data_IF_870858655634
#
_entry.id   IF_870858655634
#
_cell.length_a   1.000
_cell.length_b   1.000
_cell.length_c   1.000
_cell.angle_alpha   90.00
_cell.angle_beta   90.00
_cell.angle_gamma   90.00
#
_symmetry.space_group_name_H-M   'P 1'
#
loop_
_entity.id
_entity.type
_entity.pdbx_description
1 polymer ?
#
# COMPACT_ATOMS: atom_id res chain seq x y z
N UNK A 1 -3.21 2.56 -31.81
CA UNK A 1 -3.23 2.02 -30.48
C UNK A 1 -2.32 0.79 -29.86
N UNK A 2 -0.99 1.23 -29.83
CA UNK A 2 0.05 0.24 -28.96
C UNK A 2 -0.57 -0.75 -27.89
N UNK A 3 -1.80 -1.74 -27.48
CA UNK A 3 -2.00 -1.96 -26.58
C UNK A 3 -1.46 -3.54 -25.88
N UNK A 4 -0.53 -3.47 -24.92
CA UNK A 4 -0.29 -4.84 -24.85
C UNK A 4 -1.22 -6.11 -24.44
N UNK A 5 -1.15 -7.06 -24.69
CA UNK A 5 -1.97 -8.37 -24.36
C UNK A 5 -2.40 -8.28 -23.41
N UNK A 6 -1.66 -8.30 -21.83
CA UNK A 6 -1.53 -8.31 -20.98
C UNK A 6 -2.25 -6.71 -20.57
N UNK A 7 -2.29 -5.62 -21.02
CA UNK A 7 -3.21 -4.68 -20.60
C UNK A 7 -4.73 -4.89 -21.29
N UNK A 8 -5.03 -5.52 -22.19
CA UNK A 8 -6.27 -5.55 -23.11
C UNK A 8 -7.26 -6.72 -22.28
N UNK A 9 -6.36 -7.53 -21.76
CA UNK A 9 -7.00 -9.12 -20.61
C UNK A 9 -7.34 -8.17 -19.25
N UNK A 10 -6.63 -6.93 -19.12
CA UNK A 10 -6.89 -5.99 -17.53
C UNK A 10 -8.10 -5.03 -18.03
N UNK A 11 -8.36 -5.15 -19.08
CA UNK A 11 -9.38 -3.74 -19.47
C UNK A 11 -10.40 -4.49 -19.96
N UNK A 12 -10.29 -6.04 -20.08
CA UNK A 12 -11.42 -6.89 -20.29
C UNK A 12 -12.08 -7.50 -18.76
N UNK A 13 -11.26 -7.25 -17.89
CA UNK A 13 -11.43 -7.75 -16.59
C UNK A 13 -10.93 -9.44 -16.18
N UNK A 14 -10.36 -9.98 -16.98
CA UNK A 14 -9.82 -11.06 -17.48
C UNK A 14 -9.52 -11.97 -15.75
N UNK A 15 -10.16 -12.18 -14.92
CA UNK A 15 -9.60 -12.68 -13.07
C UNK A 15 -8.96 -14.25 -13.96
N UNK A 16 -9.56 -15.11 -14.54
CA UNK A 16 -9.16 -16.33 -14.83
C UNK A 16 -7.67 -16.48 -15.64
N UNK A 17 -7.59 -15.62 -16.67
CA UNK A 17 -6.58 -15.37 -17.81
C UNK A 17 -5.06 -14.91 -16.80
N UNK A 18 -5.13 -13.82 -16.29
CA UNK A 18 -4.40 -13.70 -15.30
C UNK A 18 -3.99 -14.19 -14.46
N UNK A 19 -4.96 -14.88 -13.71
CA UNK A 19 -4.29 -16.35 -12.74
C UNK A 19 -3.72 -17.26 -13.46
N UNK A 20 -3.36 -17.47 -14.40
CA UNK A 20 -2.39 -18.57 -14.99
C UNK A 20 -1.06 -18.26 -14.75
N UNK A 21 -0.53 -19.66 -14.44
CA UNK A 21 1.11 -19.37 -13.97
C UNK A 21 1.97 -18.72 -15.01
N UNK A 22 2.09 -19.03 -16.39
CA UNK A 22 2.41 -18.42 -17.46
C UNK A 22 2.86 -17.27 -17.08
N UNK A 23 1.40 -16.20 -17.05
CA UNK A 23 0.87 -15.03 -16.65
C UNK A 23 1.89 -14.74 -15.45
N UNK A 24 1.60 -14.91 -14.15
CA UNK A 24 1.87 -14.86 -12.97
C UNK A 24 3.68 -14.90 -12.97
N UNK A 25 4.18 -15.98 -14.13
CA UNK A 25 5.98 -15.93 -14.24
C UNK A 25 5.95 -14.42 -14.47
N UNK A 26 5.84 -14.14 -15.66
CA UNK A 26 5.89 -13.09 -16.35
C UNK A 26 5.76 -11.74 -15.38
N UNK A 27 5.08 -11.64 -14.46
CA UNK A 27 5.45 -10.56 -13.48
C UNK A 27 6.00 -10.70 -12.15
N UNK A 28 6.15 -12.26 -12.47
CA UNK A 28 7.11 -12.52 -11.15
C UNK A 28 8.56 -11.80 -11.79
N UNK A 29 8.73 -11.79 -13.06
CA UNK A 29 9.94 -11.79 -13.73
C UNK A 29 9.83 -9.51 -14.10
N UNK A 30 8.92 -9.43 -13.95
CA UNK A 30 8.82 -7.82 -14.58
C UNK A 30 8.75 -6.97 -12.46
N UNK A 31 8.22 -8.05 -11.54
CA UNK A 31 8.46 -7.41 -10.55
C UNK A 31 9.89 -7.23 -10.28
N UNK A 32 10.95 -8.21 -9.57
CA UNK A 32 11.91 -8.58 -9.84
C UNK A 32 13.07 -7.55 -10.94
N UNK A 33 12.23 -7.39 -11.80
CA UNK A 33 13.11 -6.71 -12.79
C UNK A 33 14.52 -7.49 -13.50
N UNK A 34 15.89 -6.76 -13.21
CA UNK A 34 16.98 -7.86 -13.73
C UNK A 34 17.44 -8.19 -12.79
N UNK A 35 17.14 -8.43 -11.31
CA UNK A 35 17.25 -9.95 -10.49
C UNK A 35 17.55 -10.96 -10.55
N UNK A 36 18.37 -11.93 -10.36
CA UNK A 36 18.58 -13.02 -10.99
C UNK A 36 17.09 -14.20 -9.93
N UNK A 37 16.58 -14.72 -10.67
CA UNK A 37 15.38 -15.76 -9.60
C UNK A 37 16.50 -16.28 -8.63
N UNK A 38 17.22 -17.32 -8.50
CA UNK A 38 18.04 -17.47 -8.04
C UNK A 38 18.52 -17.10 -6.33
N UNK A 39 18.33 -15.27 -6.78
CA UNK A 39 18.50 -15.30 -5.36
C UNK A 39 17.78 -14.80 -4.31
N UNK A 40 17.74 -15.41 -3.19
CA UNK A 40 17.25 -16.21 -1.66
C UNK A 40 16.37 -14.59 -1.28
N UNK A 41 15.19 -14.22 -0.65
CA UNK A 41 14.10 -13.57 -0.81
C UNK A 41 14.65 -12.67 1.08
N UNK A 42 15.72 -13.40 1.42
CA UNK A 42 16.34 -12.75 2.69
C UNK A 42 17.78 -11.94 1.88
N UNK A 43 18.51 -12.65 1.29
CA UNK A 43 19.53 -11.38 0.41
C UNK A 43 19.41 -10.75 0.07
N UNK A 44 18.07 -10.16 -1.19
CA UNK A 44 17.69 -9.35 -1.34
C UNK A 44 16.93 -8.46 -0.63
N UNK A 45 16.52 -8.34 0.42
CA UNK A 45 16.30 -7.38 1.87
C UNK A 45 17.62 -7.01 2.45
N UNK A 46 18.38 -7.90 3.01
CA UNK A 46 19.36 -7.83 3.52
C UNK A 46 20.43 -6.48 2.82
N UNK A 47 20.45 -6.90 1.03
CA UNK A 47 21.12 -5.89 0.56
C UNK A 47 20.38 -4.12 0.37
N UNK A 48 18.90 -4.45 0.39
CA UNK A 48 17.93 -3.37 0.34
C UNK A 48 18.34 -2.73 1.52
N UNK A 49 18.44 -3.20 2.99
CA UNK A 49 18.82 -2.46 4.06
C UNK A 49 20.36 -1.99 3.82
N UNK A 50 21.30 -2.28 3.67
CA UNK A 50 22.85 -2.62 3.21
C UNK A 50 23.01 -2.70 1.95
N UNK A 51 22.80 -1.34 1.18
CA UNK A 51 22.60 -0.59 -0.34
C UNK A 51 24.17 -0.91 -0.32
N UNK A 52 25.40 -0.96 -0.01
CA UNK A 52 26.67 -1.71 -0.59
C UNK A 52 26.86 -3.18 -1.39
N UNK A 53 26.04 -3.80 -0.84
CA UNK A 53 25.92 -4.90 -0.87
C UNK A 53 25.14 -5.34 -2.06
N UNK A 54 24.06 -4.31 -2.35
CA UNK A 54 23.46 -4.92 -3.41
C UNK A 54 24.36 -4.78 -4.70
N UNK A 55 25.47 -4.03 -5.57
CA UNK A 55 26.00 -4.18 -5.96
C UNK A 55 26.55 -5.47 -6.56
N UNK A 56 27.18 -6.46 -5.90
CA UNK A 56 27.57 -7.93 -5.59
C UNK A 56 26.65 -8.86 -5.54
N UNK A 57 25.47 -8.49 -6.27
CA UNK A 57 24.57 -9.59 -6.96
C UNK A 57 24.17 -9.80 -7.84
N UNK A 58 23.95 -11.20 -8.00
CA UNK A 58 23.91 -12.13 -9.39
C UNK A 58 22.64 -11.25 -9.95
N UNK A 59 22.97 -10.56 -11.39
CA UNK A 59 21.85 -9.60 -11.86
C UNK A 59 21.44 -10.59 -13.48
N UNK A 60 20.65 -10.82 -14.30
CA UNK A 60 20.55 -11.25 -15.14
C UNK A 60 21.53 -10.40 -16.14
N UNK A 61 22.44 -11.01 -16.33
CA UNK A 61 23.15 -11.10 -18.39
C UNK A 61 22.39 -10.59 -19.31
N UNK A 62 22.20 -9.81 -20.12
CA UNK A 62 21.93 -10.12 -21.34
C UNK A 62 22.59 -11.67 -22.05
N UNK A 63 21.93 -12.19 -22.72
CA UNK A 63 21.77 -13.79 -23.29
C UNK A 63 22.36 -13.26 -24.67
N UNK A 64 23.62 -12.54 -24.29
CA UNK A 64 24.94 -12.51 -25.82
C UNK A 64 26.00 -13.48 -24.81
N UNK A 65 25.85 -13.89 -23.42
CA UNK A 65 26.53 -15.01 -23.26
C UNK A 65 26.53 -16.59 -23.86
N UNK A 66 25.39 -16.82 -24.37
CA UNK A 66 24.70 -18.18 -24.73
C UNK A 66 25.03 -18.48 -26.17
N UNK A 67 25.45 -17.26 -26.58
CA UNK A 67 25.59 -17.58 -28.40
C UNK A 67 26.85 -17.59 -28.14
N UNK A 68 27.81 -17.71 -27.34
CA UNK A 68 29.15 -18.36 -27.15
C UNK A 68 29.45 -19.10 -26.59
N UNK A 69 28.09 -20.18 -26.02
CA UNK A 69 28.58 -21.39 -25.09
C UNK A 69 27.91 -22.64 -26.41
N UNK A 70 27.29 -22.14 -27.21
CA UNK A 70 26.92 -23.46 -28.26
C UNK A 70 27.77 -23.43 -30.13
N UNK A 71 29.02 -22.84 -29.99
CA UNK A 71 29.41 -23.80 -31.19
C UNK A 71 30.48 -24.88 -30.52
N UNK A 72 29.68 -26.03 -30.86
CA UNK A 72 30.31 -27.09 -31.25
C UNK A 72 29.75 -27.83 -32.21
N UNK A 73 30.34 -28.49 -33.49
CA UNK A 73 29.80 -28.33 -34.49
C UNK A 73 28.94 -29.15 -35.23
N UNK A 74 27.89 -28.98 -36.24
CA UNK A 74 27.70 -29.55 -36.96
C UNK A 74 26.24 -30.69 -36.88
N UNK A 75 25.12 -30.20 -37.10
CA UNK A 75 24.06 -30.51 -38.15
C UNK A 75 22.86 -30.04 -37.98
N UNK A 76 21.76 -29.88 -38.83
CA UNK A 76 20.27 -29.33 -38.54
C UNK A 76 19.83 -28.90 -38.04
N UNK A 77 19.58 -27.36 -38.61
CA UNK A 77 18.47 -26.95 -39.14
C UNK A 77 17.21 -26.78 -38.46
N UNK A 78 16.42 -26.68 -37.66
CA UNK A 78 14.95 -26.11 -37.59
C UNK A 78 14.85 -24.65 -37.06
N UNK A 79 13.97 -23.59 -37.60
CA UNK A 79 13.97 -22.28 -37.70
C UNK A 79 13.34 -21.74 -36.53
N UNK A 80 12.99 -20.82 -36.24
CA UNK A 80 12.52 -19.52 -35.87
C UNK A 80 13.24 -18.28 -36.16
N UNK A 81 12.76 -18.02 -37.03
CA UNK A 81 13.05 -16.88 -37.73
C UNK A 81 12.15 -15.61 -37.92
N UNK A 82 11.57 -14.73 -37.41
CA UNK A 82 10.67 -13.55 -37.20
C UNK A 82 11.00 -11.83 -36.54
N UNK A 83 11.99 -11.64 -35.94
CA UNK A 83 12.41 -10.60 -35.41
C UNK A 83 13.34 -9.90 -36.39
N UNK A 84 14.51 -10.37 -36.80
CA UNK A 84 15.63 -9.59 -37.11
C UNK A 84 15.77 -9.93 -38.79
N UNK A 85 14.59 -9.59 -39.16
CA UNK A 85 15.04 -9.82 -41.03
C UNK A 85 14.15 -8.83 -41.31
N UNK A 86 13.89 -7.54 -40.27
CA UNK A 86 13.04 -6.21 -41.28
C UNK A 86 13.67 -5.24 -40.97
N UNK A 87 15.19 -5.80 -39.97
CA UNK A 87 15.61 -4.22 -39.34
C UNK A 87 17.36 -4.53 -40.71
N UNK A 88 17.82 -5.69 -41.19
CA UNK A 88 19.15 -5.88 -41.36
C UNK A 88 18.45 -5.87 -43.13
N UNK A 89 17.26 -5.19 -43.58
CA UNK A 89 16.97 -5.37 -45.13
C UNK A 89 16.55 -3.38 -45.68
N UNK A 90 17.23 -2.77 -44.65
CA UNK A 90 17.45 -1.50 -44.96
C UNK A 90 18.38 -0.75 -44.70
N UNK A 91 19.61 -1.26 -45.10
CA UNK A 91 20.95 -0.97 -45.09
C UNK A 91 21.83 -1.79 -45.64
N UNK A 92 21.81 -1.81 -47.27
CA UNK A 92 22.97 -2.29 -48.14
C UNK A 92 22.90 -1.05 -48.84
N UNK A 93 23.59 -0.07 -48.98
CA UNK A 93 24.76 0.17 -50.38
C UNK A 93 25.62 1.32 -49.51
N UNK A 94 26.61 0.56 -49.85
CA UNK A 94 28.22 1.50 -49.92
C UNK A 94 28.57 1.83 -48.46
N UNK A 95 29.88 1.60 -48.41
CA UNK A 95 31.46 1.82 -48.52
C UNK A 95 31.91 1.04 -47.44
N UNK A 96 33.23 0.75 -47.93
CA UNK A 96 34.09 -0.24 -47.38
C UNK A 96 35.50 0.81 -46.31
N UNK A 97 34.85 1.29 -45.63
CA UNK A 97 35.37 2.79 -44.88
C UNK A 97 35.03 2.05 -43.15
N UNK A 98 33.79 1.69 -43.27
CA UNK A 98 33.17 0.69 -41.90
C UNK A 98 34.28 -0.18 -40.53
N UNK A 99 34.81 -0.63 -41.51
CA UNK A 99 35.28 -1.86 -40.74
C UNK A 99 36.64 -1.09 -39.74
N UNK A 100 37.41 -0.19 -39.70
CA UNK A 100 37.94 0.45 -39.55
C UNK A 100 37.58 0.92 -37.85
N UNK A 101 36.19 1.43 -37.59
CA UNK A 101 35.65 1.74 -37.00
C UNK A 101 35.31 1.40 -36.05
N UNK A 102 34.83 -0.08 -36.42
CA UNK A 102 33.89 -1.08 -35.57
C UNK A 102 35.18 -1.58 -34.93
N UNK A 103 36.74 -2.11 -35.38
CA UNK A 103 37.43 -2.39 -34.25
C UNK A 103 37.97 -1.45 -33.16
N UNK A 104 37.79 -0.36 -33.37
CA UNK A 104 38.16 0.82 -32.07
C UNK A 104 36.75 0.88 -30.86
N UNK A 105 35.66 0.60 -31.48
CA UNK A 105 34.29 0.59 -31.31
C UNK A 105 34.51 -0.51 -30.43
N UNK A 106 34.45 -1.89 -30.59
CA UNK A 106 34.72 -3.22 -29.90
C UNK A 106 35.75 -3.28 -29.06
N UNK A 107 36.76 -2.20 -29.02
CA UNK A 107 37.85 -2.10 -27.52
C UNK A 107 37.14 -1.01 -27.02
N UNK A 108 36.34 -0.32 -26.80
CA UNK A 108 35.66 0.23 -25.50
C UNK A 108 35.13 -0.40 -24.85
N UNK A 109 34.30 -1.71 -25.14
CA UNK A 109 33.56 -2.81 -24.52
C UNK A 109 34.63 -3.14 -23.63
N UNK A 110 35.75 -3.28 -23.51
CA UNK A 110 36.69 -3.98 -22.62
C UNK A 110 37.16 -3.26 -21.83
N UNK A 111 36.85 -3.07 -20.27
CA UNK A 111 37.43 -2.69 -18.82
C UNK A 111 36.44 -1.05 -18.65
N UNK A 112 35.04 -1.31 -18.82
CA UNK A 112 34.43 -0.65 -17.56
C UNK A 112 34.96 -0.58 -16.45
N UNK A 113 35.38 0.21 -15.56
CA UNK A 113 35.89 0.28 -14.15
C UNK A 113 35.14 -0.43 -12.98
N UNK A 114 36.06 -1.57 -12.57
CA UNK A 114 34.66 -2.21 -11.40
C UNK A 114 33.96 -0.89 -10.90
N UNK A 115 34.18 -0.26 -10.27
CA UNK A 115 32.79 0.90 -9.62
C UNK A 115 32.10 1.86 -10.71
N UNK A 116 32.76 2.00 -11.65
CA UNK A 116 31.24 2.04 -12.46
C UNK A 116 30.18 1.13 -12.81
N UNK A 117 30.67 0.04 -13.16
CA UNK A 117 30.17 -1.69 -13.33
C UNK A 117 29.22 -1.44 -12.14
N UNK A 118 29.67 -1.22 -10.81
CA UNK A 118 28.92 -1.42 -9.53
C UNK A 118 28.02 -0.61 -9.41
N UNK A 119 27.66 0.68 -9.75
CA UNK A 119 26.97 1.97 -9.90
C UNK A 119 26.06 1.79 -10.75
N UNK A 120 26.40 0.56 -11.73
CA UNK A 120 25.01 0.58 -13.03
C UNK A 120 24.74 -0.29 -12.09
N UNK A 121 25.07 -1.34 -11.29
CA UNK A 121 24.24 -2.16 -11.08
C UNK A 121 23.22 -1.95 -9.39
N UNK A 122 24.14 -1.27 -8.76
CA UNK A 122 23.03 -0.70 -7.76
C UNK A 122 22.20 0.59 -8.33
N UNK A 123 21.78 0.89 -9.32
CA UNK A 123 20.99 1.75 -9.94
C UNK A 123 19.93 0.92 -10.70
N UNK A 124 20.73 -0.40 -11.40
CA UNK A 124 19.58 -1.32 -11.85
C UNK A 124 19.15 -1.93 -10.91
N UNK A 125 19.55 -2.04 -9.59
CA UNK A 125 18.68 -2.56 -8.36
C UNK A 125 17.40 -1.81 -7.63
N UNK A 126 17.98 -0.30 -7.53
CA UNK A 126 17.20 0.71 -7.00
C UNK A 126 16.07 1.20 -8.31
N UNK A 127 16.45 0.63 -8.95
CA UNK A 127 14.89 1.00 -10.24
C UNK A 127 13.58 -0.25 -10.21
N UNK A 128 14.29 -1.80 -9.66
CA UNK A 128 13.78 -2.66 -9.39
C UNK A 128 12.51 -2.14 -8.81
N UNK A 129 10.60 -2.48 -9.16
CA UNK A 129 9.44 -2.44 -8.64
C UNK A 129 9.53 -3.06 -7.14
N UNK A 130 10.09 -4.60 -6.96
CA UNK A 130 10.88 -4.93 -5.73
C UNK A 130 11.15 -4.10 -4.68
N UNK A 131 11.76 -3.50 -4.62
CA UNK A 131 13.10 -3.14 -4.00
C UNK A 131 12.32 -1.20 -3.48
N UNK A 132 11.28 -0.92 -4.88
CA UNK A 132 10.73 0.65 -4.51
C UNK A 132 10.12 0.09 -3.37
N UNK A 133 9.11 -1.34 -3.65
CA UNK A 133 8.14 -1.65 -2.38
C UNK A 133 8.66 -2.03 -1.10
N UNK A 134 9.79 -2.16 -0.95
CA UNK A 134 10.52 -2.84 0.19
C UNK A 134 10.97 -1.02 1.10
N UNK A 135 11.39 -0.29 0.05
CA UNK A 135 11.72 1.16 0.66
C UNK A 135 10.72 2.09 0.89
N UNK A 136 9.52 1.88 0.28
CA UNK A 136 7.98 2.32 1.01
C UNK A 136 7.79 1.63 2.15
N UNK A 137 8.08 0.12 2.01
CA UNK A 137 7.62 -0.49 3.50
C UNK A 137 8.20 0.33 4.97
N UNK A 138 10.15 0.54 4.56
CA UNK A 138 10.78 0.85 5.70
C UNK A 138 10.29 2.30 5.73
N UNK A 139 9.93 2.97 4.75
CA UNK A 139 9.82 4.41 4.96
C UNK A 139 8.69 4.59 5.88
N UNK A 140 7.19 3.74 5.39
CA UNK A 140 6.29 3.80 6.52
C UNK A 140 6.41 3.58 8.01
N UNK A 141 6.82 2.37 7.78
CA UNK A 141 7.60 2.23 9.34
C UNK A 141 8.56 2.98 9.82
N UNK A 142 9.32 3.89 9.70
CA UNK A 142 9.73 4.80 9.93
C UNK A 142 8.94 6.15 10.00
N UNK A 143 7.97 5.95 9.41
CA UNK A 143 6.76 7.06 9.21
C UNK A 143 5.90 6.83 10.74
N UNK A 144 5.63 6.03 11.14
CA UNK A 144 4.82 5.48 12.14
C UNK A 144 5.27 5.74 13.34
N UNK A 145 6.57 5.34 13.44
CA UNK A 145 7.56 5.26 14.55
C UNK A 145 7.83 6.88 15.13
N UNK A 146 7.90 7.72 13.72
CA UNK A 146 8.22 9.12 14.32
C UNK A 146 6.79 9.95 14.65
N UNK A 147 5.76 9.71 13.70
CA UNK A 147 4.51 9.70 14.62
C UNK A 147 4.21 9.14 15.91
N UNK A 148 4.53 8.22 16.16
CA UNK A 148 4.05 7.46 17.45
C UNK A 148 5.12 8.62 18.76
N UNK A 149 6.56 8.87 17.99
CA UNK A 149 7.49 9.52 18.96
C UNK A 149 6.73 11.03 19.42
N UNK A 150 6.27 11.68 17.78
CA UNK A 150 5.94 13.13 18.26
C UNK A 150 4.90 12.89 18.85
N UNK A 151 3.42 11.94 19.17
CA UNK A 151 2.37 11.87 19.92
C UNK A 151 2.61 11.61 21.50
N UNK A 152 3.40 11.01 21.79
CA UNK A 152 4.21 10.66 22.95
C UNK A 152 4.66 11.22 23.63
N UNK A 153 6.04 11.77 22.95
CA UNK A 153 7.32 12.57 23.70
C UNK A 153 7.07 13.86 23.35
N UNK A 154 6.74 14.54 21.79
CA UNK A 154 7.25 15.89 21.83
C UNK A 154 5.98 16.41 21.47
N UNK A 155 4.77 16.39 21.81
CA UNK A 155 3.46 16.96 21.64
C UNK A 155 2.64 18.02 22.67
N UNK A 156 3.69 19.18 22.93
CA UNK A 156 3.38 20.02 23.71
C UNK A 156 2.62 21.44 23.04
N UNK A 157 1.46 21.97 24.36
CA UNK A 157 0.76 23.28 24.01
C UNK A 157 1.90 24.22 23.29
N UNK A 158 1.37 25.04 22.27
CA UNK A 158 2.24 26.23 21.82
C UNK A 158 1.86 27.63 22.68
N UNK A 159 1.02 27.70 23.63
CA UNK A 159 0.14 28.72 24.02
C UNK A 159 0.42 28.52 25.44
N UNK A 160 0.79 27.71 26.23
CA UNK A 160 0.56 27.46 27.89
C UNK A 160 2.25 27.75 28.23
N UNK A 161 2.27 29.03 28.64
CA UNK A 161 3.82 29.31 29.83
C UNK A 161 5.15 28.98 29.29
N UNK A 162 5.63 29.36 28.83
CA UNK A 162 7.28 29.57 28.82
C UNK A 162 8.22 28.70 28.25
N UNK A 163 7.70 28.71 26.57
CA UNK A 163 9.07 28.60 25.62
C UNK A 163 8.89 29.38 24.66
N UNK A 164 9.94 30.04 24.02
CA UNK A 164 10.28 31.09 23.48
C UNK A 164 10.56 30.22 21.70
N UNK A 165 10.23 28.92 21.92
CA UNK A 165 10.17 27.95 20.62
C UNK A 165 9.16 27.63 20.16
N UNK A 166 8.67 27.38 18.63
CA UNK A 166 7.75 27.20 17.55
C UNK A 166 7.61 25.66 18.04
N UNK A 167 7.51 24.95 16.63
CA UNK A 167 6.53 23.58 16.69
C UNK A 167 8.45 22.73 16.86
N UNK A 168 8.28 21.65 17.51
CA UNK A 168 9.49 20.77 17.66
C UNK A 168 9.66 20.21 16.31
N UNK A 169 11.14 20.50 16.06
CA UNK A 169 11.70 19.87 14.98
C UNK A 169 11.28 18.58 14.41
N UNK A 170 11.45 17.60 15.04
CA UNK A 170 10.68 16.21 15.10
C UNK A 170 8.88 16.75 14.07
N UNK A 171 8.29 17.03 15.09
CA UNK A 171 6.98 17.65 14.24
C UNK A 171 7.03 18.39 13.14
N UNK A 172 7.98 19.77 13.21
CA UNK A 172 7.91 19.71 11.72
C UNK A 172 8.34 18.91 10.48
N UNK A 173 9.28 18.25 10.99
CA UNK A 173 9.54 16.99 9.75
C UNK A 173 8.32 16.27 9.77
N UNK A 174 7.64 15.90 10.57
CA UNK A 174 6.34 15.35 10.95
C UNK A 174 5.42 15.93 9.51
N UNK A 175 4.84 16.76 9.94
CA UNK A 175 4.51 17.86 8.67
C UNK A 175 4.63 17.96 7.51
N UNK A 176 5.94 18.10 7.26
CA UNK A 176 6.89 18.23 5.98
C UNK A 176 6.14 16.57 5.52
N UNK A 177 6.75 15.81 6.14
CA UNK A 177 5.97 14.36 5.92
C UNK A 177 5.02 13.68 5.42
N UNK A 178 3.96 14.40 6.11
CA UNK A 178 2.34 14.20 5.48
C UNK A 178 1.92 15.10 4.64
N UNK A 179 2.48 16.12 4.07
CA UNK A 179 2.68 16.96 3.01
C UNK A 179 3.56 16.23 1.88
N UNK A 180 4.58 15.66 1.89
CA UNK A 180 4.51 15.02 0.88
C UNK A 180 3.93 13.70 0.49
N UNK A 181 2.78 12.87 1.71
CA UNK A 181 1.81 12.17 1.02
C UNK A 181 0.88 13.04 0.76
N UNK A 182 0.45 14.19 0.41
CA UNK A 182 -0.43 14.88 0.04
C UNK A 182 -0.15 15.23 -1.16
N UNK A 183 0.92 15.41 -1.50
CA UNK A 183 1.84 16.14 -3.09
C UNK A 183 1.57 14.24 -3.75
N UNK A 184 1.79 13.19 -3.28
CA UNK A 184 1.84 12.04 -3.66
C UNK A 184 0.63 11.67 -4.46
N UNK A 185 -0.66 11.91 -3.37
CA UNK A 185 -1.70 11.30 -3.63
C UNK A 185 -2.44 12.68 -4.77
N UNK A 186 -2.45 13.62 -4.81
CA UNK A 186 -2.41 14.45 -6.02
C UNK A 186 -2.03 14.22 -6.78
N UNK A 187 -0.51 13.60 -7.12
CA UNK A 187 0.24 12.77 -8.41
C UNK A 187 -0.65 11.95 -8.75
N UNK A 188 -0.88 11.02 -8.04
CA UNK A 188 -1.55 9.84 -8.25
C UNK A 188 -3.10 9.99 -9.15
N UNK A 189 -3.79 11.40 -8.45
CA UNK A 189 -4.87 11.40 -8.99
C UNK A 189 -4.49 11.89 -10.79
N UNK A 190 -3.72 13.01 -10.73
CA UNK A 190 -3.01 13.42 -12.10
C UNK A 190 -2.90 12.22 -12.91
N UNK A 191 -2.27 11.65 -12.75
CA UNK A 191 -1.10 10.49 -13.37
C UNK A 191 -2.64 9.58 -14.00
N UNK A 192 -3.35 9.28 -13.57
CA UNK A 192 -4.72 8.95 -14.38
C UNK A 192 -5.01 8.98 -16.00
N UNK A 193 -5.01 8.09 -16.85
CA UNK A 193 -5.58 8.18 -18.39
C UNK A 193 -6.45 9.43 -19.06
N UNK A 194 -7.66 9.39 -17.54
CA UNK A 194 -9.08 9.42 -17.67
C UNK A 194 -8.68 11.18 -18.35
N UNK A 195 -9.62 11.58 -19.18
CA UNK A 195 -9.13 13.32 -19.33
C UNK A 195 -9.97 14.57 -18.83
N UNK A 196 -11.01 14.21 -18.09
CA UNK A 196 -11.77 14.61 -17.19
C UNK A 196 -11.47 14.80 -15.88
N UNK A 197 -10.86 15.76 -15.45
CA UNK A 197 -10.88 15.82 -14.33
C UNK A 197 -11.74 15.42 -13.04
N UNK A 198 -13.21 15.38 -13.03
CA UNK A 198 -14.09 15.04 -12.39
C UNK A 198 -13.82 13.50 -12.55
N UNK A 199 -13.80 12.88 -13.78
CA UNK A 199 -13.83 11.55 -13.90
C UNK A 199 -12.58 10.81 -13.27
N UNK A 200 -11.37 10.98 -13.14
CA UNK A 200 -10.35 11.06 -12.54
C UNK A 200 -10.59 11.29 -11.34
N UNK A 201 -11.06 11.76 -10.14
CA UNK A 201 -11.20 11.83 -9.15
C UNK A 201 -12.32 10.98 -8.39
N UNK A 202 -13.69 10.38 -9.10
CA UNK A 202 -14.39 9.70 -9.26
C UNK A 202 -13.83 8.54 -9.14
N UNK A 203 -12.65 8.07 -9.73
CA UNK A 203 -12.32 6.71 -9.97
C UNK A 203 -11.36 6.50 -9.27
N UNK A 204 -10.46 7.75 -8.71
CA UNK A 204 -10.07 7.84 -7.49
C UNK A 204 -10.37 7.42 -6.02
N UNK A 205 -11.38 7.74 -5.75
CA UNK A 205 -12.57 7.57 -4.64
C UNK A 205 -13.16 6.05 -4.74
N UNK A 206 -13.02 5.42 -5.78
CA UNK A 206 -13.85 4.02 -5.84
C UNK A 206 -13.40 3.21 -4.82
N UNK A 207 -11.66 3.15 -4.42
CA UNK A 207 -11.14 2.46 -3.83
C UNK A 207 -11.20 2.74 -2.46
N UNK A 208 -11.33 1.59 -2.10
CA UNK A 208 -11.10 1.94 -0.80
C UNK A 208 -10.11 2.57 0.80
N UNK A 209 -9.08 1.56 0.52
CA UNK A 209 -7.69 2.78 0.63
C UNK A 209 -7.74 4.18 0.04
N UNK A 210 -7.65 4.30 -0.91
CA UNK A 210 -7.59 6.04 -1.26
C UNK A 210 -8.23 6.59 -0.52
N UNK A 211 -9.88 6.26 0.00
CA UNK A 211 -10.71 7.08 0.66
C UNK A 211 -10.18 7.41 1.90
N UNK A 212 -9.28 6.54 2.50
CA UNK A 212 -8.97 6.27 4.08
C UNK A 212 -7.63 7.23 3.63
N UNK A 213 -6.80 7.19 2.89
CA UNK A 213 -5.94 8.17 2.74
C UNK A 213 -5.95 9.45 2.80
N UNK A 214 -6.58 9.77 2.26
CA UNK A 214 -7.43 11.00 2.04
C UNK A 214 -8.31 11.67 2.98
N UNK A 215 -8.72 10.60 3.87
CA UNK A 215 -9.62 10.73 5.05
C UNK A 215 -8.23 11.25 6.01
N UNK A 216 -7.75 10.53 6.34
CA UNK A 216 -6.42 10.77 7.00
C UNK A 216 -5.44 11.79 7.04
N UNK A 217 -5.57 12.31 5.59
CA UNK A 217 -4.51 13.06 5.77
C UNK A 217 -5.38 14.54 5.86
N UNK A 218 -6.69 14.76 5.36
CA UNK A 218 -8.01 15.79 5.90
C UNK A 218 -7.98 15.74 7.80
N UNK A 219 -7.96 14.76 8.13
CA UNK A 219 -8.00 14.60 9.94
C UNK A 219 -6.55 15.42 9.96
N UNK A 220 -5.43 15.04 9.36
CA UNK A 220 -3.83 15.79 10.10
C UNK A 220 -4.19 17.39 9.83
N UNK A 221 -4.31 17.99 8.46
CA UNK A 221 -4.69 19.10 8.52
C UNK A 221 -5.36 20.22 9.20
N UNK A 222 -6.66 19.60 9.48
CA UNK A 222 -7.33 19.86 10.54
C UNK A 222 -6.95 20.26 11.94
N UNK A 223 -6.28 18.71 12.48
CA UNK A 223 -5.48 18.93 13.40
C UNK A 223 -4.55 20.15 13.68
N UNK A 224 -3.79 20.53 12.60
CA UNK A 224 -2.85 21.07 12.44
C UNK A 224 -3.36 22.91 12.74
N UNK A 225 -4.61 22.96 11.78
CA UNK A 225 -5.26 24.34 12.43
C UNK A 225 -5.61 24.13 13.67
N UNK A 226 -6.75 23.35 14.52
CA UNK A 226 -6.98 23.25 15.46
C UNK A 226 -5.75 23.85 16.90
N UNK A 227 -4.41 23.19 16.48
CA UNK A 227 -3.30 23.23 17.02
C UNK A 227 -3.38 24.80 17.71
N UNK A 228 -3.62 25.73 16.20
CA UNK A 228 -3.19 26.89 16.11
C UNK A 228 -4.32 27.96 16.75
N UNK A 229 -4.82 27.18 17.15
CA UNK A 229 -5.95 28.33 17.64
C UNK A 229 -5.76 28.25 19.50
N UNK A 230 -6.01 29.93 19.53
CA UNK A 230 -5.43 30.50 20.89
C UNK A 230 -6.83 29.79 21.91
N UNK A 231 -8.03 29.02 22.03
CA UNK A 231 -8.84 28.58 22.79
C UNK A 231 -8.46 27.82 23.13
N UNK A 232 -8.94 27.74 24.99
CA UNK A 232 -8.75 26.85 25.56
C UNK A 232 -9.66 25.42 25.59
N UNK A 233 -9.15 24.16 25.60
CA UNK A 233 -9.35 22.48 25.47
C UNK A 233 -9.21 22.35 23.95
N UNK A 234 -8.82 23.55 22.59
CA UNK A 234 -8.63 22.86 21.26
C UNK A 234 -7.10 22.12 21.35
N UNK A 235 -6.49 22.19 21.96
CA UNK A 235 -5.17 21.35 22.13
C UNK A 235 -5.88 19.61 22.46
N UNK A 236 -6.64 19.66 23.64
CA UNK A 236 -6.75 18.21 24.15
C UNK A 236 -7.76 17.46 22.91
N UNK A 237 -8.41 18.24 21.82
CA UNK A 237 -9.29 17.84 21.12
C UNK A 237 -7.89 17.45 19.77
N UNK A 238 -7.84 18.53 19.22
CA UNK A 238 -6.49 18.48 18.54
C UNK A 238 -5.85 17.04 18.81
N UNK A 239 -4.92 16.54 20.19
CA UNK A 239 -4.20 15.78 20.47
C UNK A 239 -5.61 14.57 20.14
N UNK A 240 -6.41 14.55 20.57
CA UNK A 240 -7.61 13.43 20.81
C UNK A 240 -7.54 12.81 19.08
N UNK A 241 -7.57 13.88 18.17
CA UNK A 241 -7.71 13.50 16.64
C UNK A 241 -6.60 13.21 16.02
N UNK A 242 -5.46 13.33 16.90
CA UNK A 242 -4.32 13.31 15.63
C UNK A 242 -4.03 11.62 16.38
N UNK A 243 -4.67 11.24 17.87
CA UNK A 243 -4.26 9.69 18.54
C UNK A 243 -5.14 8.53 17.35
N UNK A 244 -6.26 9.30 17.12
CA UNK A 244 -6.98 8.52 16.10
C UNK A 244 -6.52 8.81 15.10
N UNK A 245 -6.20 9.82 14.18
CA UNK A 245 -5.25 9.62 12.90
C UNK A 245 -4.26 9.02 12.63
N UNK A 246 -3.23 8.59 13.96
CA UNK A 246 -2.14 7.60 14.00
C UNK A 246 -2.69 5.84 13.82
N UNK A 247 -4.06 5.92 14.26
CA UNK A 247 -4.92 4.68 14.50
C UNK A 247 -4.70 4.48 13.09
N UNK A 248 -5.37 5.26 12.11
CA UNK A 248 -5.48 5.01 10.72
C UNK A 248 -5.00 5.06 9.87
N UNK A 249 -3.50 5.46 10.20
CA UNK A 249 -2.32 4.70 9.37
C UNK A 249 -1.43 3.60 10.20
N UNK A 250 -1.96 3.12 11.08
CA UNK A 250 -1.51 2.10 11.67
C UNK A 250 -2.33 0.85 10.83
N UNK A 251 -3.35 1.19 10.85
CA UNK A 251 -4.75 -0.09 9.45
C UNK A 251 -4.15 0.01 8.22
N UNK A 252 -3.37 1.56 7.58
CA UNK A 252 -3.31 1.68 6.20
C UNK A 252 -1.90 0.90 5.99
N UNK A 253 -1.38 0.01 6.85
CA UNK A 253 -0.12 -0.93 6.98
C UNK A 253 -0.38 -2.17 6.16
N UNK A 254 -1.99 -2.54 6.42
CA UNK A 254 -2.65 -3.76 5.83
C UNK A 254 -2.34 -3.22 4.20
N UNK A 255 -2.40 -2.50 3.61
CA UNK A 255 -2.64 -2.10 2.23
C UNK A 255 -1.37 -2.51 1.90
N UNK A 256 -0.46 -2.32 2.49
CA UNK A 256 1.06 -2.67 2.13
C UNK A 256 1.33 -3.82 2.08
N UNK A 257 1.19 -4.88 3.76
CA UNK A 257 0.84 -6.01 3.32
C UNK A 257 -0.16 -6.88 2.63
N UNK A 258 -0.90 -6.07 1.78
CA UNK A 258 -1.51 -6.95 0.79
C UNK A 258 -0.37 -7.21 -0.26
N UNK A 259 0.01 -7.04 -0.69
CA UNK A 259 1.12 -7.29 -1.67
C UNK A 259 2.08 -8.22 -1.31
N UNK A 260 2.23 -9.29 -0.24
CA UNK A 260 2.86 -10.19 0.14
C UNK A 260 2.24 -11.34 0.15
N UNK A 261 2.94 -12.24 -0.96
CA UNK A 261 2.06 -13.67 -1.54
C UNK A 261 1.37 -14.33 -0.46
N UNK A 262 1.85 -14.32 1.12
CA UNK A 262 1.48 -15.53 2.16
C UNK A 262 0.09 -14.47 3.03
N UNK A 263 0.00 -13.34 3.04
CA UNK A 263 -1.02 -12.81 3.89
C UNK A 263 -2.08 -11.70 2.69
N UNK A 264 -1.35 -11.63 1.45
CA UNK A 264 -2.62 -10.70 0.65
C UNK A 264 -4.17 -11.29 0.48
N UNK A 265 -4.15 -12.82 0.02
CA UNK A 265 -5.25 -13.23 -0.06
C UNK A 265 -5.76 -13.32 1.33
N UNK A 266 -5.62 -13.72 2.20
CA UNK A 266 -5.87 -13.48 3.37
C UNK A 266 -6.72 -12.19 3.59
N UNK A 267 -6.40 -11.07 3.61
CA UNK A 267 -6.91 -10.06 3.85
C UNK A 267 -8.08 -10.02 2.94
N UNK A 268 -7.56 -10.02 1.89
CA UNK A 268 -8.92 -9.91 0.61
C UNK A 268 -10.08 -10.69 1.25
N UNK A 269 -9.41 -11.76 1.39
CA UNK A 269 -10.52 -13.13 1.93
C UNK A 269 -11.52 -12.27 3.86
N UNK A 270 -10.40 -11.61 4.21
CA UNK A 270 -10.83 -10.46 5.91
C UNK A 270 -11.99 -9.06 5.19
N UNK A 271 -11.75 -8.82 4.15
CA UNK A 271 -12.10 -7.83 3.38
C UNK A 271 -13.85 -8.14 3.14
N UNK A 272 -13.92 -9.45 2.25
CA UNK A 272 -15.11 -10.25 2.32
C UNK A 272 -15.81 -10.25 3.78
N UNK A 273 -15.23 -11.15 4.26
CA UNK A 273 -15.64 -11.43 5.72
C UNK A 273 -16.45 -10.44 6.32
N UNK A 274 -16.16 -9.11 6.09
CA UNK A 274 -16.54 -8.03 6.67
C UNK A 274 -18.54 -8.03 6.38
N UNK A 275 -18.14 -7.79 5.38
CA UNK A 275 -19.74 -8.01 4.87
C UNK A 275 -20.91 -8.95 5.88
N UNK A 276 -20.30 -10.18 5.90
CA UNK A 276 -21.02 -11.35 6.79
C UNK A 276 -21.26 -10.67 8.50
N UNK A 277 -20.00 -10.18 8.65
CA UNK A 277 -20.02 -9.28 10.18
C UNK A 277 -20.98 -8.28 10.13
N UNK A 278 -21.26 -7.54 9.06
CA UNK A 278 -22.41 -6.51 9.26
C UNK A 278 -23.52 -7.05 9.26
N UNK A 279 -23.88 -7.83 8.77
CA UNK A 279 -25.76 -8.63 9.49
C UNK A 279 -25.69 -9.34 10.45
N UNK A 280 -24.57 -10.01 10.92
CA UNK A 280 -24.01 -10.48 12.41
C UNK A 280 -24.25 -9.27 13.33
N UNK A 281 -23.61 -7.89 13.53
CA UNK A 281 -23.44 -6.95 14.24
C UNK A 281 -25.56 -5.99 14.28
N UNK A 282 -25.93 -6.31 12.98
CA UNK A 282 -27.65 -5.82 13.00
C UNK A 282 -27.99 -6.94 13.72
N UNK A 283 -27.70 -8.09 13.39
CA UNK A 283 -28.36 -9.20 14.44
C UNK A 283 -28.29 -8.71 16.25
N UNK A 284 -26.93 -8.68 16.12
CA UNK A 284 -26.14 -8.76 17.46
C UNK A 284 -26.99 -7.36 17.97
N UNK A 285 -27.07 -6.35 17.69
CA UNK A 285 -28.08 -5.40 18.41
C UNK A 285 -28.95 -5.85 19.19
N UNK A 286 -30.12 -6.13 18.35
CA UNK A 286 -31.18 -6.63 18.91
C UNK A 286 -31.18 -7.32 20.25
N UNK A 287 -30.34 -8.69 20.44
CA UNK A 287 -30.21 -8.62 21.60
C UNK A 287 -29.70 -8.05 22.52
N UNK A 288 -28.61 -7.52 22.23
CA UNK A 288 -27.88 -6.34 22.85
C UNK A 288 -28.74 -5.64 23.61
N UNK A 289 -30.07 -5.15 22.68
CA UNK A 289 -31.10 -3.88 23.14
C UNK A 289 -32.22 -4.92 24.22
N UNK A 290 -32.45 -6.00 23.52
CA UNK A 290 -33.57 -7.03 24.25
C UNK A 290 -33.51 -7.11 25.52
N UNK A 291 -32.04 -7.34 26.03
CA UNK A 291 -31.21 -7.50 27.56
C UNK A 291 -30.91 -6.22 28.43
N UNK A 292 -30.30 -5.45 27.20
CA UNK A 292 -29.77 -4.03 28.04
C UNK A 292 -30.97 -3.29 28.63
N UNK A 293 -31.98 -2.83 28.11
CA UNK A 293 -32.77 -2.05 28.13
C UNK A 293 -33.90 -2.71 29.40
N UNK A 294 -34.63 -4.29 30.16
CA UNK A 294 -35.04 -4.36 30.96
C UNK A 294 -34.00 -4.68 32.00
N UNK A 295 -32.55 -4.94 31.34
CA UNK A 295 -31.91 -4.99 32.78
C UNK A 295 -31.40 -3.68 33.36
N UNK A 296 -31.18 -2.79 32.77
CA UNK A 296 -30.92 -1.24 33.23
C UNK A 296 -32.38 -0.76 33.90
N UNK A 297 -33.42 -0.95 33.22
CA UNK A 297 -34.49 -0.63 34.21
C UNK A 297 -34.96 -1.02 35.37
N UNK A 298 -34.29 -2.39 35.74
CA UNK A 298 -34.49 -3.16 36.99
C UNK A 298 -33.56 -2.48 37.92
N UNK A 299 -32.04 -2.20 37.30
CA UNK A 299 -31.24 -2.27 38.48
C UNK A 299 -31.07 -0.18 38.62
N UNK A 300 -32.05 0.45 37.86
CA UNK A 300 -31.85 1.77 38.23
C UNK A 300 -32.99 2.20 38.54
N UNK A 301 -33.59 3.11 39.48
CA UNK A 301 -35.07 3.83 39.83
C UNK A 301 -35.68 4.50 38.25
N UNK A 302 -36.48 4.95 38.31
CA UNK A 302 -37.30 5.80 37.09
C UNK A 302 -36.44 7.07 37.22
N UNK A 303 -35.81 7.44 36.04
CA UNK A 303 -34.87 8.69 36.13
C UNK A 303 -35.72 9.55 34.45
N UNK A 304 -35.18 10.89 34.64
CA UNK A 304 -35.67 11.34 33.55
C UNK A 304 -34.66 11.14 31.98
N UNK A 305 -34.81 11.37 31.04
CA UNK A 305 -34.39 11.01 29.56
C UNK A 305 -32.97 11.56 29.98
N UNK A 306 -31.89 10.72 29.15
CA UNK A 306 -30.42 11.47 28.94
C UNK A 306 -30.09 11.18 28.07
N UNK A 307 -29.27 11.73 27.36
CA UNK A 307 -28.09 11.21 26.36
C UNK A 307 -27.47 10.28 26.06
N UNK A 308 -27.03 10.15 27.79
CA UNK A 308 -25.71 8.83 28.71
C UNK A 308 -26.75 8.00 28.38
N UNK A 309 -28.09 7.84 28.61
CA UNK A 309 -28.89 6.49 28.80
C UNK A 309 -27.90 5.13 27.99
N UNK A 310 -28.66 5.65 26.26
CA UNK A 310 -28.68 4.46 25.24
C UNK A 310 -26.80 3.65 25.72
N UNK A 311 -25.74 4.77 25.62
CA UNK A 311 -24.24 4.39 26.22
C UNK A 311 -24.14 3.55 27.22
N UNK A 312 -25.04 4.17 28.39
CA UNK A 312 -24.81 2.83 29.53
C UNK A 312 -25.25 1.56 29.31
N UNK A 313 -26.72 1.56 28.58
CA UNK A 313 -27.55 0.17 28.45
C UNK A 313 -26.52 -0.36 27.24
N UNK A 314 -26.13 -0.21 26.25
CA UNK A 314 -25.29 -0.65 25.54
C UNK A 314 -24.45 -1.39 26.30
N UNK A 315 -23.45 -0.20 26.81
CA UNK A 315 -22.38 -0.84 27.97
C UNK A 315 -22.43 -1.51 28.58
N UNK A 316 -23.71 -1.88 29.32
CA UNK A 316 -24.00 -3.10 30.53
C UNK A 316 -24.05 -4.34 29.62
N UNK A 317 -24.91 -4.28 28.28
CA UNK A 317 -25.26 -5.62 27.69
C UNK A 317 -23.95 -6.14 27.26
N UNK A 318 -23.02 -5.26 26.80
CA UNK A 318 -21.91 -5.18 25.99
C UNK A 318 -20.90 -5.67 26.51
N UNK A 319 -20.61 -5.40 27.50
CA UNK A 319 -19.28 -6.03 28.51
C UNK A 319 -19.74 -6.94 29.38
N UNK A 320 -20.95 -7.70 29.32
CA UNK A 320 -21.85 -8.79 29.52
C UNK A 320 -21.17 -9.80 28.96
N UNK A 321 -21.14 -9.97 27.32
CA UNK A 321 -20.57 -10.88 26.89
C UNK A 321 -19.88 -11.21 26.53
N UNK A 322 -18.63 -10.37 26.60
CA UNK A 322 -17.23 -10.76 26.80
C UNK A 322 -16.47 -10.69 27.84
N UNK A 323 -17.18 -10.27 29.00
CA UNK A 323 -16.71 -10.75 30.60
C UNK A 323 -17.78 -10.74 31.68
N UNK A 324 -17.45 -11.75 32.50
CA UNK A 324 -18.55 -12.55 33.87
C UNK A 324 -18.25 -11.31 34.71
N UNK A 325 -19.15 -9.63 34.54
CA UNK A 325 -19.33 -9.15 35.77
C UNK A 325 -20.29 -9.23 36.69
N UNK A 326 -20.03 -9.87 37.90
CA UNK A 326 -20.20 -10.06 39.47
C UNK A 326 -21.14 -8.90 39.49
N UNK A 327 -21.96 -8.77 39.36
CA UNK A 327 -22.75 -7.41 39.85
C UNK A 327 -24.19 -7.95 41.34
N UNK A 328 -23.92 -7.48 42.39
CA UNK A 328 -24.71 -7.78 43.29
C UNK A 328 -26.49 -7.40 42.78
N UNK A 329 -26.80 -8.70 42.33
CA UNK A 329 -28.65 -8.15 42.33
C UNK A 329 -29.25 -8.57 43.17
N UNK A 330 -29.29 -7.59 44.14
CA UNK A 330 -30.16 -7.80 46.07
C UNK A 330 -31.41 -7.43 45.42
N UNK A 331 -31.69 -6.77 44.71
CA UNK A 331 -33.15 -5.78 44.69
C UNK A 331 -34.62 -7.00 44.09
N UNK A 332 -34.06 -7.36 42.75
CA UNK A 332 -34.55 -7.77 41.74
C UNK A 332 -34.01 -9.48 41.22
N UNK A 333 -33.15 -10.00 42.13
CA UNK A 333 -31.81 -11.02 42.00
C UNK A 333 -32.30 -12.47 40.86
N UNK A 334 -33.67 -12.66 41.17
CA UNK A 334 -34.02 -13.96 40.23
C UNK A 334 -34.02 -13.75 39.28
N UNK A 335 -35.16 -12.51 38.66
CA UNK A 335 -35.43 -11.83 37.36
C UNK A 335 -34.07 -11.71 36.64
N UNK A 336 -33.75 -10.85 37.09
CA UNK A 336 -32.22 -10.34 36.56
C UNK A 336 -30.92 -11.69 36.15
N UNK A 337 -30.95 -12.55 37.34
CA UNK A 337 -30.07 -13.93 37.00
C UNK A 337 -30.55 -14.59 35.89
N UNK A 338 -32.26 -15.09 35.93
CA UNK A 338 -32.42 -15.49 34.77
C UNK A 338 -32.39 -14.86 33.48
N UNK A 339 -32.82 -13.81 33.31
CA UNK A 339 -32.25 -12.71 31.91
C UNK A 339 -31.05 -12.70 31.74
N UNK A 340 -30.02 -12.92 32.50
CA UNK A 340 -28.88 -13.14 32.36
C UNK A 340 -28.50 -14.30 31.88
N UNK A 341 -28.61 -15.72 32.58
CA UNK A 341 -28.53 -16.95 31.99
C UNK A 341 -28.89 -16.91 30.83
N UNK A 342 -30.09 -16.40 30.53
CA UNK A 342 -30.80 -16.43 29.14
C UNK A 342 -29.82 -15.54 27.91
N UNK A 343 -29.83 -14.68 28.15
CA UNK A 343 -28.53 -13.17 27.48
C UNK A 343 -27.06 -13.88 26.97
N UNK A 344 -26.88 -14.78 28.27
CA UNK A 344 -25.30 -15.55 28.02
C UNK A 344 -25.20 -17.00 27.40
N UNK A 345 -26.19 -17.72 27.41
CA UNK A 345 -26.80 -19.04 26.85
C UNK A 345 -27.01 -18.41 25.32
N UNK A 346 -28.02 -17.55 24.70
CA UNK A 346 -28.22 -17.12 23.65
C UNK A 346 -26.96 -15.90 22.81
N UNK A 347 -26.31 -15.21 23.58
CA UNK A 347 -25.07 -14.38 23.22
C UNK A 347 -24.10 -15.01 23.18
N UNK A 348 -23.41 -15.82 23.82
CA UNK A 348 -22.36 -16.66 23.90
C UNK A 348 -21.97 -18.34 23.58
N UNK A 349 -23.06 -19.01 23.51
CA UNK A 349 -23.63 -20.03 23.19
C UNK A 349 -23.60 -19.90 21.50
N UNK A 350 -24.92 -18.98 21.24
CA UNK A 350 -25.55 -19.57 19.78
C UNK A 350 -24.99 -18.64 19.01
N UNK A 351 -24.82 -16.92 19.57
CA UNK A 351 -24.14 -16.21 18.49
C UNK A 351 -23.28 -16.04 17.86
N UNK A 352 -22.29 -16.34 18.96
CA UNK A 352 -20.70 -16.26 18.50
C UNK A 352 -20.73 -17.85 17.52
N UNK A 353 -21.15 -19.39 18.45
CA UNK A 353 -20.61 -20.13 17.13
C UNK A 353 -21.76 -19.80 15.89
N UNK A 354 -22.80 -19.00 15.75
CA UNK A 354 -23.56 -18.99 14.38
C UNK A 354 -22.66 -18.34 13.77
N UNK A 355 -21.58 -17.14 14.27
CA UNK A 355 -20.62 -15.95 14.01
C UNK A 355 -19.42 -17.27 13.16
N UNK A 356 -19.08 -18.01 14.19
CA UNK A 356 -17.87 -19.26 13.70
C UNK A 356 -18.39 -20.08 12.08
N UNK A 357 -19.54 -20.33 12.62
CA UNK A 357 -19.82 -20.98 11.41
C UNK A 357 -19.89 -20.39 9.70
N UNK A 358 -20.61 -19.13 10.33
CA UNK A 358 -20.98 -18.45 8.61
C UNK A 358 -18.82 -17.63 8.50
N UNK A 359 -18.48 -17.41 9.01
CA UNK A 359 -16.75 -17.42 8.75
C UNK A 359 -16.35 -18.15 8.16
N UNK A 360 -16.72 -19.58 8.44
CA UNK A 360 -16.05 -21.02 7.93
C UNK A 360 -16.93 -21.47 6.46
N UNK A 361 -17.73 -20.74 6.54
CA UNK A 361 -18.54 -21.52 5.43
C UNK A 361 -17.83 -20.08 4.40
N UNK A 362 -17.93 -18.86 4.52
CA UNK A 362 -17.67 -17.88 3.66
C UNK A 362 -16.24 -18.24 3.26
N UNK A 363 -15.42 -18.55 4.48
CA UNK A 363 -13.96 -18.62 3.85
C UNK A 363 -13.65 -20.03 2.67
N UNK A 364 -14.69 -20.87 3.07
CA UNK A 364 -14.82 -21.96 1.89
C UNK A 364 -15.00 -22.23 1.00
N UNK A 365 -15.89 -21.12 0.65
CA UNK A 365 -16.82 -20.50 -0.64
C UNK A 365 -15.45 -19.10 -1.40
N UNK A 366 -14.74 -18.62 -0.33
CA UNK A 366 -13.99 -17.52 -1.01
C UNK A 366 -12.87 -17.88 -1.27
N UNK A 367 -12.20 -19.12 -0.89
CA UNK A 367 -10.66 -18.86 -0.49
C UNK A 367 -10.12 -19.36 -2.50
N UNK A 368 -11.01 -20.09 -2.74
CA UNK A 368 -10.42 -20.13 -4.68
C UNK A 368 -10.19 -18.92 -5.53
N UNK A 369 -11.73 -18.21 -5.21
CA UNK A 369 -11.66 -17.29 -5.88
C UNK A 369 -10.67 -15.86 -5.58
N UNK A 370 -10.86 -15.64 -3.89
CA UNK A 370 -10.02 -14.69 -3.33
C UNK A 370 -8.50 -14.80 -4.08
N UNK A 371 -8.04 -16.26 -3.95
CA UNK A 371 -6.35 -16.07 -4.98
C UNK A 371 -6.71 -15.66 -6.22
N UNK A 372 -7.50 -15.82 -6.94
CA UNK A 372 -7.67 -14.91 -8.49
C UNK A 372 -8.34 -13.79 -8.88
N UNK A 373 -8.84 -12.96 -7.12
CA UNK A 373 -8.96 -11.76 -7.53
C UNK A 373 -7.38 -11.25 -7.01
N UNK A 374 -6.64 -11.72 -5.82
CA UNK A 374 -5.70 -11.06 -5.42
C UNK A 374 -4.63 -11.43 -6.58
N UNK A 375 -4.30 -12.30 -7.55
CA UNK A 375 -3.14 -12.61 -8.44
C UNK A 375 -3.67 -10.94 -9.29
N UNK A 376 -5.03 -11.28 -9.83
CA UNK A 376 -5.45 -9.65 -10.75
C UNK A 376 -5.02 -8.84 -10.08
N UNK A 377 -5.46 -8.01 -8.80
CA UNK A 377 -4.52 -7.16 -7.59
C UNK A 377 -3.47 -6.81 -7.93
N UNK A 378 -2.41 -8.17 -7.78
CA UNK A 378 -0.78 -7.93 -8.01
C UNK A 378 -0.45 -7.43 -9.44
N UNK A 379 -1.24 -7.59 -10.60
CA UNK A 379 -1.17 -6.19 -12.01
C UNK A 379 -1.29 -5.15 -11.47
N UNK A 380 -2.49 -5.22 -10.80
CA UNK A 380 -2.18 -3.41 -10.67
C UNK A 380 -1.32 -2.97 -10.07
N UNK A 381 -1.30 -3.23 -9.02
CA UNK A 381 0.57 -3.28 -7.25
C UNK A 381 1.96 -3.15 -8.99
N UNK A 382 1.86 -4.20 -9.70
CA UNK A 382 2.94 -4.16 -10.29
C UNK A 382 3.20 -2.50 -10.89
N UNK A 383 2.19 -2.37 -12.08
CA UNK A 383 2.04 -1.34 -12.47
C UNK A 383 2.16 -0.35 -11.94
N UNK A 384 1.48 -0.11 -10.87
CA UNK A 384 1.93 0.98 -10.06
C UNK A 384 3.13 1.27 -9.91
N UNK A 385 3.88 0.68 -8.98
CA UNK A 385 5.73 0.55 -8.63
C UNK A 385 6.44 0.95 -9.65
N UNK A 386 5.77 0.59 -10.78
CA UNK A 386 6.58 0.76 -12.23
C UNK A 386 6.73 2.25 -11.76
N UNK A 387 5.37 2.89 -11.91
CA UNK A 387 5.03 4.72 -12.37
C UNK A 387 5.14 5.51 -11.13
N UNK A 388 5.80 4.79 -9.93
CA UNK A 388 6.29 5.36 -8.82
C UNK A 388 7.73 5.81 -9.16
N UNK A 389 8.11 7.68 -8.67
CA UNK A 389 10.04 7.77 -8.87
C UNK A 389 10.10 6.56 -7.59
N UNK A 390 11.68 6.79 -8.18
CA UNK A 390 12.76 6.18 -7.07
C UNK A 390 12.81 6.41 -5.52
N UNK A 391 12.38 7.19 -5.46
CA UNK A 391 12.74 7.77 -3.60
C UNK A 391 11.40 7.57 -3.00
N UNK A 392 11.49 7.07 -1.80
CA UNK A 392 10.15 6.65 -1.08
C UNK A 392 10.16 8.16 -0.29
N UNK A 393 8.99 8.67 0.18
CA UNK A 393 8.55 9.57 1.07
C UNK A 393 10.09 9.69 2.54
N UNK A 394 10.79 10.47 2.63
CA UNK A 394 10.24 11.84 3.07
C UNK A 394 10.92 12.27 1.65
N UNK A 395 11.88 11.83 0.91
CA UNK A 395 12.63 12.19 -0.08
C UNK A 395 12.08 12.50 -1.39
N UNK A 396 10.78 11.83 -1.26
CA UNK A 396 9.88 12.35 -2.75
C UNK A 396 10.05 13.71 -2.79
N UNK A 397 9.97 14.55 -2.51
CA UNK A 397 9.97 15.78 -2.45
C UNK A 397 11.02 16.08 -3.81
N UNK A 398 12.06 15.77 -3.26
CA UNK A 398 13.14 16.39 -4.08
C UNK A 398 13.10 15.45 -6.11
N UNK A 399 12.19 14.36 -5.59
CA UNK A 399 11.88 14.09 -7.24
C UNK A 399 10.59 14.54 -8.12
N UNK A 400 10.11 15.40 -7.08
CA UNK A 400 8.78 15.98 -7.37
C UNK A 400 9.05 17.07 -7.60
N UNK A 401 10.05 18.03 -7.17
CA UNK A 401 10.94 19.30 -7.32
C UNK A 401 11.38 19.19 -8.66
N UNK A 402 12.52 17.99 -9.11
CA UNK A 402 13.51 17.51 -9.76
C UNK A 402 11.77 17.71 -11.07
N UNK A 403 10.93 17.02 -10.83
CA UNK A 403 9.77 17.55 -12.07
C UNK A 403 9.18 18.35 -12.57
N UNK A 404 9.21 19.48 -11.40
CA UNK A 404 8.00 20.73 -11.26
C UNK A 404 9.47 21.43 -12.47
N UNK A 405 10.69 21.26 -11.94
CA UNK A 405 11.72 22.23 -12.25
C UNK A 405 11.71 22.00 -14.30
N UNK A 406 11.73 20.80 -14.39
CA UNK A 406 12.23 20.18 -15.61
C UNK A 406 10.60 21.02 -16.70
N UNK A 407 9.46 20.27 -16.01
CA UNK A 407 8.21 20.93 -16.52
C UNK A 407 8.04 22.17 -17.09
N UNK A 408 8.71 22.93 -16.02
CA UNK A 408 8.96 24.50 -16.31
C UNK A 408 9.99 24.93 -17.34
N UNK A 409 11.10 24.47 -16.70
CA UNK A 409 12.14 24.78 -17.70
C UNK A 409 11.41 24.65 -19.28
N UNK A 410 11.01 23.22 -19.31
CA UNK A 410 10.38 22.65 -20.75
C UNK A 410 9.26 23.55 -20.90
N UNK A 411 8.44 24.31 -20.32
CA UNK A 411 7.64 25.13 -20.96
C UNK A 411 8.18 26.72 -21.15
N UNK A 412 9.43 27.52 -20.25
CA UNK A 412 9.81 28.35 -20.49
C UNK A 412 10.78 28.21 -21.90
N UNK A 413 11.31 26.98 -22.08
CA UNK A 413 12.22 26.96 -23.45
C UNK A 413 11.75 26.43 -24.73
N UNK A 414 10.32 25.84 -24.30
CA UNK A 414 9.65 24.95 -25.97
C UNK A 414 10.57 24.10 -26.35
N UNK A 415 11.58 23.54 -25.51
CA UNK A 415 12.98 22.47 -26.64
C UNK A 415 11.78 21.12 -26.02
N UNK A 416 11.20 20.69 -27.19
CA UNK A 416 10.09 19.42 -26.79
C UNK A 416 11.30 18.06 -26.98
N UNK A 417 12.47 18.34 -27.13
CA UNK A 417 13.65 17.71 -27.42
C UNK A 417 13.79 17.23 -25.90
N UNK A 418 14.03 18.06 -24.90
CA UNK A 418 14.64 17.82 -23.43
C UNK A 418 13.21 16.61 -22.78
N UNK A 419 12.29 17.21 -23.23
CA UNK A 419 11.33 16.66 -22.76
C UNK A 419 11.51 14.95 -22.56
N UNK A 420 11.51 14.75 -23.78
CA UNK A 420 11.27 12.90 -24.02
C UNK A 420 12.10 12.14 -23.62
N UNK A 421 14.09 12.82 -23.43
CA UNK A 421 15.08 11.53 -23.25
C UNK A 421 14.93 11.57 -21.25
N UNK A 422 14.29 12.19 -20.85
CA UNK A 422 14.36 11.87 -18.97
C UNK A 422 12.78 11.53 -18.13
N UNK A 423 12.17 11.42 -18.90
CA UNK A 423 10.67 11.40 -18.21
C UNK A 423 10.15 9.68 -18.36
N UNK A 424 10.70 9.36 -19.55
CA UNK A 424 9.74 7.71 -20.07
C UNK A 424 10.40 6.64 -19.11
#
# INVERSE_FOLDING_TARGET
>A
DNVTWLQLAVIAESKLFIAQQGVQDVLHDIWYGRIDRRVSHSLIIFSSIMLPYSGFLTYCEELIEDSNKYNEPDSSQYHIPRLKTTIDKMCNDSDTTCSRLIDDDFNIVHKKSGIKQYIENVSIFLHAPYVKYLYNLYSHVIFLLLFSYVLLCDYFPLYEYQSNYGPSMTELILILWVFTLLCEEIRQIRAKKIHSMYGKLQSYFTILWNKLDTFAIILFFITCILRFLPISGCFNIARTILAIDLSIWYIRTLDIFSAVKRLGPKLVMIGEMVHDLTFFMLMLTVFVLAFGVPTYSLLNDVQNFSWHMPRRIINLAYWQIVEDIEKNYELNGYVMFFLLIVYITVASVLLINLLIAMFSNTFDRLHMDTDCIWKFQQYSLVCYQLKRPLFPPPFIIISHIWRIIIYVFSHTFKTKWFYMKYIK
#
